data_IF_602991992178
#
_entry.id   IF_602991992178
#
_cell.length_a   1.000
_cell.length_b   1.000
_cell.length_c   1.000
_cell.angle_alpha   90.00
_cell.angle_beta   90.00
_cell.angle_gamma   90.00
#
_symmetry.space_group_name_H-M   'P 1'
#
loop_
_entity.id
_entity.type
_entity.pdbx_description
1 polymer ?
#
# COMPACT_ATOMS: atom_id res chain seq x y z
N UNK A 1 -18.13 -7.69 -5.80
CA UNK A 1 -17.09 -8.72 -6.46
C UNK A 1 -16.28 -8.00 -7.26
N UNK A 2 -16.99 -6.86 -8.37
CA UNK A 2 -16.19 -5.85 -9.20
C UNK A 2 -15.35 -4.96 -8.30
N UNK A 3 -15.70 -4.71 -7.79
CA UNK A 3 -15.48 -3.91 -6.72
C UNK A 3 -14.16 -3.66 -6.21
N UNK A 4 -14.12 -5.25 -5.51
CA UNK A 4 -13.41 -6.19 -4.98
C UNK A 4 -11.65 -5.95 -5.92
N UNK A 5 -12.26 -6.87 -6.92
CA UNK A 5 -10.95 -6.93 -7.91
C UNK A 5 -10.30 -5.81 -8.55
N UNK A 6 -11.13 -4.60 -8.58
CA UNK A 6 -10.79 -3.33 -8.89
C UNK A 6 -9.84 -2.82 -7.88
N UNK A 7 -9.68 -2.94 -6.78
CA UNK A 7 -9.91 -1.84 -5.63
C UNK A 7 -8.94 -2.45 -4.47
N UNK A 8 -8.59 -3.88 -4.58
CA UNK A 8 -8.11 -4.62 -3.52
C UNK A 8 -6.40 -4.28 -3.76
N UNK A 9 -5.81 -4.13 -5.20
CA UNK A 9 -4.36 -3.97 -4.78
C UNK A 9 -4.50 -2.90 -6.06
N UNK A 10 -3.50 -1.83 -5.90
CA UNK A 10 -3.11 -0.68 -7.05
C UNK A 10 -1.37 -0.42 -7.07
N UNK A 11 -0.92 -0.78 -8.05
CA UNK A 11 0.69 -0.65 -7.65
C UNK A 11 1.42 0.54 -9.20
N UNK A 12 2.48 1.40 -9.17
CA UNK A 12 2.95 2.24 -10.18
C UNK A 12 3.25 3.35 -9.53
N UNK A 13 4.16 3.84 -10.47
CA UNK A 13 4.68 5.44 -10.75
C UNK A 13 3.63 6.22 -9.84
N UNK A 14 4.13 7.21 -9.05
CA UNK A 14 2.99 7.93 -8.61
C UNK A 14 1.75 8.98 -8.99
N UNK A 15 2.70 9.33 -10.63
CA UNK A 15 2.17 10.50 -10.80
C UNK A 15 1.06 9.26 -12.07
N UNK A 16 1.23 8.28 -12.27
CA UNK A 16 0.59 7.35 -13.08
C UNK A 16 -0.43 6.93 -12.19
N UNK A 17 -0.43 6.79 -11.13
CA UNK A 17 -1.84 6.04 -9.64
C UNK A 17 -2.92 6.31 -10.32
N UNK A 18 -3.42 7.24 -10.41
CA UNK A 18 -4.59 7.31 -10.36
C UNK A 18 -5.51 6.96 -12.54
N UNK A 19 -5.03 7.05 -13.45
CA UNK A 19 -4.94 6.04 -14.42
C UNK A 19 -4.88 4.85 -13.83
N UNK A 20 -3.67 4.44 -13.67
CA UNK A 20 -3.82 3.06 -13.41
C UNK A 20 -4.93 2.49 -12.63
N UNK A 21 -5.67 3.53 -11.50
CA UNK A 21 -6.96 3.01 -10.79
C UNK A 21 -7.73 2.98 -12.44
N UNK A 22 -8.42 4.07 -12.64
CA UNK A 22 -9.19 4.00 -13.62
C UNK A 22 -9.17 3.08 -15.05
N UNK A 23 -8.06 2.75 -15.21
CA UNK A 23 -7.96 1.48 -16.62
C UNK A 23 -8.33 -0.19 -15.30
N UNK A 24 -8.09 -0.19 -14.09
CA UNK A 24 -8.49 -1.06 -13.31
C UNK A 24 -10.10 -1.17 -13.28
N UNK A 25 -10.67 -0.20 -13.00
CA UNK A 25 -12.15 -0.28 -12.63
C UNK A 25 -13.13 -1.12 -14.03
N UNK A 26 -12.11 -0.15 -15.48
CA UNK A 26 -12.97 0.08 -16.27
C UNK A 26 -13.04 -1.59 -17.11
N UNK A 27 -11.75 -2.03 -16.67
CA UNK A 27 -11.32 -3.69 -16.81
C UNK A 27 -12.37 -4.72 -16.05
N UNK A 28 -12.30 -4.45 -14.52
CA UNK A 28 -13.23 -5.24 -14.33
C UNK A 28 -14.51 -5.11 -14.43
N UNK A 29 -14.82 -3.80 -14.99
CA UNK A 29 -16.30 -3.55 -15.49
C UNK A 29 -16.59 -4.21 -16.68
N UNK A 30 -15.82 -4.46 -17.40
CA UNK A 30 -16.26 -5.44 -18.64
C UNK A 30 -16.63 -7.05 -18.19
N UNK A 31 -16.02 -7.60 -17.01
CA UNK A 31 -15.48 -9.01 -16.85
C UNK A 31 -16.81 -10.05 -16.55
N UNK A 32 -17.18 -10.99 -17.05
CA UNK A 32 -17.98 -12.05 -16.49
C UNK A 32 -17.74 -12.43 -15.14
N UNK A 33 -18.64 -12.91 -14.54
CA UNK A 33 -18.36 -13.30 -12.65
C UNK A 33 -17.82 -14.39 -13.12
N UNK A 34 -18.08 -15.30 -14.00
CA UNK A 34 -16.44 -16.78 -13.88
C UNK A 34 -14.89 -15.83 -14.07
N UNK A 35 -14.97 -14.95 -15.07
CA UNK A 35 -13.36 -14.41 -14.76
C UNK A 35 -13.24 -13.51 -13.65
N UNK A 36 -14.13 -13.00 -12.81
CA UNK A 36 -13.96 -12.40 -11.66
C UNK A 36 -13.73 -12.77 -10.37
N UNK A 37 -14.49 -14.03 -10.59
CA UNK A 37 -13.89 -15.43 -9.47
C UNK A 37 -12.87 -15.36 -10.02
N UNK A 38 -12.07 -15.95 -10.73
CA UNK A 38 -10.83 -16.24 -11.32
C UNK A 38 -9.97 -15.03 -10.54
N UNK A 39 -9.94 -14.09 -11.36
CA UNK A 39 -9.73 -12.58 -10.45
C UNK A 39 -9.32 -12.69 -9.11
N UNK A 40 -10.36 -12.96 -8.20
CA UNK A 40 -10.42 -12.99 -6.72
C UNK A 40 -10.06 -14.02 -6.17
N UNK A 41 -9.91 -15.27 -6.75
CA UNK A 41 -9.00 -16.34 -5.82
C UNK A 41 -7.59 -16.00 -6.49
N UNK A 42 -7.26 -15.20 -7.99
CA UNK A 42 -5.80 -15.19 -8.10
C UNK A 42 -5.25 -14.67 -7.29
N UNK A 43 -5.79 -13.34 -6.93
CA UNK A 43 -4.91 -12.36 -6.10
C UNK A 43 -5.70 -11.39 -4.49
N UNK A 44 -7.11 -11.85 -4.60
CA UNK A 44 -7.47 -11.18 -3.15
C UNK A 44 -7.57 -12.36 -1.93
N UNK A 45 -8.28 -13.34 -2.53
CA UNK A 45 -8.55 -14.27 -1.33
C UNK A 45 -7.31 -15.52 -1.14
N UNK A 46 -6.70 -15.35 -0.33
CA UNK A 46 -5.63 -16.26 0.02
C UNK A 46 -5.47 -17.05 1.20
N UNK A 47 -4.83 -18.30 1.17
CA UNK A 47 -4.18 -18.82 2.15
C UNK A 47 -3.84 -18.52 3.49
N UNK A 48 -3.97 -18.69 4.82
CA UNK A 48 -3.34 -18.29 5.78
C UNK A 48 -1.39 -18.75 5.32
N UNK A 49 -0.70 -18.13 5.42
CA UNK A 49 0.81 -18.53 5.46
C UNK A 49 1.13 -18.26 4.38
N UNK A 50 0.28 -17.65 3.11
CA UNK A 50 0.59 -18.00 1.81
C UNK A 50 0.06 -16.15 1.35
N UNK A 51 0.51 -15.41 2.10
CA UNK A 51 0.57 -13.82 1.50
C UNK A 51 1.44 -13.42 0.57
N UNK A 52 0.88 -13.54 -0.74
CA UNK A 52 1.22 -13.29 -1.85
C UNK A 52 2.72 -12.48 -1.87
N UNK A 53 4.01 -13.60 -2.50
CA UNK A 53 5.32 -12.86 -1.99
C UNK A 53 5.54 -11.62 -2.89
N UNK A 54 5.60 -10.71 -2.17
CA UNK A 54 6.34 -9.63 -2.92
C UNK A 54 6.43 -9.93 -4.33
N UNK A 55 5.51 -9.12 -5.39
CA UNK A 55 6.55 -9.40 -6.75
C UNK A 55 7.07 -8.28 -7.03
N UNK A 56 8.54 -8.45 -7.19
CA UNK A 56 9.22 -7.77 -7.96
C UNK A 56 8.85 -6.83 -9.17
N UNK A 57 7.99 -5.94 -9.11
CA UNK A 57 7.43 -5.23 -10.32
C UNK A 57 9.12 -4.83 -10.66
N UNK A 58 9.32 -4.84 -12.17
CA UNK A 58 9.99 -3.76 -12.75
C UNK A 58 9.62 -2.57 -12.39
N UNK A 59 9.76 -1.87 -11.65
CA UNK A 59 9.13 -0.48 -11.45
C UNK A 59 10.41 0.05 -11.75
N UNK A 60 10.42 1.12 -12.54
CA UNK A 60 11.48 2.34 -12.55
C UNK A 60 12.48 2.90 -11.25
N UNK A 61 13.24 2.43 -10.86
CA UNK A 61 13.90 2.53 -9.85
C UNK A 61 14.47 4.24 -9.75
N UNK A 62 14.20 5.23 -10.93
CA UNK A 62 14.44 7.16 -10.90
C UNK A 62 12.75 6.99 -10.58
N UNK A 63 11.62 6.57 -10.19
CA UNK A 63 10.24 7.07 -10.20
C UNK A 63 9.78 6.74 -9.34
N UNK A 64 9.38 7.80 -7.94
CA UNK A 64 8.66 7.04 -6.49
C UNK A 64 7.29 6.45 -7.53
N UNK A 65 7.59 5.67 -6.43
CA UNK A 65 6.13 4.09 -6.85
C UNK A 65 5.31 3.94 -5.82
N UNK A 66 4.54 3.14 -5.49
CA UNK A 66 3.96 3.11 -4.64
C UNK A 66 3.24 1.80 -5.28
N UNK A 67 3.01 0.87 -4.10
CA UNK A 67 2.00 -0.15 -4.13
C UNK A 67 1.29 -0.34 -2.90
N UNK A 68 -0.21 -0.74 -3.14
CA UNK A 68 -1.28 -1.14 -1.63
C UNK A 68 -1.45 -2.41 -2.47
N UNK A 69 -1.57 -3.59 -1.17
CA UNK A 69 -2.34 -4.66 -1.94
C UNK A 69 -3.11 -5.03 -0.33
N UNK A 70 -4.41 -4.96 -0.35
CA UNK A 70 -5.38 -5.97 0.87
C UNK A 70 -5.56 -7.00 0.33
N UNK A 71 -5.74 -8.49 1.30
CA UNK A 71 -5.43 -9.33 0.81
C UNK A 71 -6.90 -10.02 1.78
N UNK A 72 -7.89 -11.25 1.65
CA UNK A 72 -8.65 -11.42 2.41
C UNK A 72 -7.63 -13.51 2.46
N UNK A 73 -7.29 -13.43 3.68
CA UNK A 73 -6.81 -14.81 4.41
C UNK A 73 -8.13 -15.95 5.01
N UNK A 74 -7.74 -17.09 4.17
CA UNK A 74 -8.40 -17.63 4.78
C UNK A 74 -8.12 -19.28 5.27
N UNK A 75 -8.37 -20.30 5.87
CA UNK A 75 -7.75 -21.50 6.34
C UNK A 75 -7.93 -22.36 5.13
N UNK A 76 -7.11 -23.26 4.76
CA UNK A 76 -7.39 -24.13 3.40
C UNK A 76 -8.81 -24.58 3.48
N UNK A 77 -9.34 -25.28 4.27
CA UNK A 77 -10.86 -25.47 4.08
C UNK A 77 -11.84 -24.82 3.79
N UNK A 78 -11.58 -23.33 4.01
CA UNK A 78 -12.65 -22.27 4.06
C UNK A 78 -12.28 -21.71 2.58
N UNK A 79 -11.27 -21.69 2.12
CA UNK A 79 -10.66 -21.45 1.29
C UNK A 79 -11.43 -22.51 -0.33
N UNK A 80 -11.53 -23.58 -0.13
CA UNK A 80 -11.85 -24.51 -0.94
C UNK A 80 -13.00 -24.82 -1.09
N UNK A 81 -13.95 -24.59 0.30
CA UNK A 81 -15.44 -24.51 0.25
C UNK A 81 -15.83 -23.56 -0.50
N UNK A 82 -15.05 -21.88 0.20
CA UNK A 82 -15.47 -20.72 -0.71
C UNK A 82 -15.37 -20.87 -2.06
N UNK A 83 -14.04 -21.45 -2.74
CA UNK A 83 -14.03 -21.64 -4.12
C UNK A 83 -15.28 -22.28 -5.01
N UNK A 84 -15.52 -23.36 -4.18
CA UNK A 84 -16.82 -24.07 -4.75
C UNK A 84 -18.06 -23.91 -5.13
N UNK A 85 -18.56 -22.56 -4.10
CA UNK A 85 -19.44 -22.02 -3.96
C UNK A 85 -19.46 -21.00 -4.66
N UNK A 86 -18.36 -20.25 -5.31
CA UNK A 86 -18.28 -19.02 -6.16
C UNK A 86 -18.36 -19.92 -7.21
N UNK A 87 -18.05 -21.40 -7.60
CA UNK A 87 -17.95 -21.56 -8.73
C UNK A 87 -19.59 -22.41 -9.11
N UNK A 88 -20.24 -22.56 -8.08
CA UNK A 88 -21.35 -23.09 -8.29
C UNK A 88 -22.34 -22.32 -8.29
N UNK A 89 -22.41 -20.54 -7.86
CA UNK A 89 -23.04 -19.10 -8.27
C UNK A 89 -22.60 -18.98 -9.97
N UNK A 90 -21.53 -19.53 -10.16
CA UNK A 90 -21.15 -19.63 -12.03
C UNK A 90 -22.33 -20.08 -12.77
N UNK A 91 -22.21 -21.67 -12.35
CA UNK A 91 -22.97 -22.49 -12.92
C UNK A 91 -24.52 -22.47 -12.59
N UNK A 92 -24.86 -22.03 -11.74
CA UNK A 92 -26.68 -21.62 -11.05
C UNK A 92 -26.63 -20.26 -12.39
N UNK A 93 -26.00 -19.17 -12.33
CA UNK A 93 -26.27 -18.08 -13.28
C UNK A 93 -26.20 -18.70 -15.04
N UNK A 94 -25.46 -19.71 -15.22
CA UNK A 94 -25.45 -20.31 -16.62
C UNK A 94 -26.11 -20.93 -17.02
N UNK A 95 -26.78 -22.06 -15.75
CA UNK A 95 -28.29 -22.68 -16.15
C UNK A 95 -29.44 -21.67 -16.05
N UNK A 96 -29.86 -20.72 -15.17
CA UNK A 96 -30.50 -19.78 -15.10
C UNK A 96 -30.55 -18.85 -16.62
N UNK A 97 -30.01 -18.53 -17.32
CA UNK A 97 -29.72 -17.68 -18.55
C UNK A 97 -29.70 -18.69 -19.86
N UNK A 98 -29.23 -19.99 -19.48
CA UNK A 98 -28.91 -20.59 -20.82
C UNK A 98 -29.67 -22.20 -20.95
N UNK A 99 -30.42 -22.47 -19.70
CA UNK A 99 -30.96 -23.94 -19.60
C UNK A 99 -32.00 -24.03 -19.04
N UNK A 100 -32.73 -22.64 -18.21
CA UNK A 100 -33.93 -23.19 -17.43
C UNK A 100 -35.24 -23.17 -18.57
N UNK A 101 -35.13 -22.38 -19.33
CA UNK A 101 -36.70 -22.68 -20.28
C UNK A 101 -36.65 -24.27 -21.17
N UNK A 102 -35.85 -24.99 -21.27
CA UNK A 102 -35.28 -26.35 -21.81
C UNK A 102 -35.57 -27.32 -20.66
N UNK A 103 -35.17 -26.58 -19.60
CA UNK A 103 -35.57 -27.76 -18.03
C UNK A 103 -36.98 -27.56 -17.64
N UNK A 104 -37.40 -26.55 -17.64
CA UNK A 104 -38.74 -26.48 -17.53
C UNK A 104 -40.18 -26.43 -18.50
N UNK A 105 -41.21 -27.33 -17.97
CA UNK A 105 -42.21 -26.86 -19.04
C UNK A 105 -42.86 -26.30 -18.38
N UNK A 106 -43.05 -25.01 -19.22
CA UNK A 106 -43.34 -23.51 -18.33
C UNK A 106 -45.13 -23.60 -19.48
N UNK A 107 -45.35 -25.00 -20.53
CA UNK A 107 -46.64 -24.68 -20.70
C UNK A 107 -47.81 -25.81 -19.77
N UNK A 108 -47.39 -25.98 -18.72
CA UNK A 108 -48.22 -26.83 -18.17
C UNK A 108 -48.01 -25.43 -16.34
N UNK A 109 -49.15 -26.18 -15.52
CA UNK A 109 -49.31 -25.53 -14.06
C UNK A 109 -48.57 -26.12 -13.01
N UNK A 110 -47.83 -27.59 -13.04
CA UNK A 110 -46.94 -28.01 -12.30
C UNK A 110 -45.81 -28.21 -12.70
N UNK A 111 -45.48 -27.99 -14.22
CA UNK A 111 -44.16 -27.23 -14.73
C UNK A 111 -43.91 -25.52 -14.21
N UNK A 112 -44.73 -25.14 -14.37
CA UNK A 112 -44.69 -23.87 -13.58
C UNK A 112 -43.99 -23.72 -12.44
N UNK A 113 -45.07 -24.30 -11.41
CA UNK A 113 -44.69 -24.22 -9.98
C UNK A 113 -43.21 -25.00 -9.79
N UNK A 114 -43.14 -26.71 -10.44
CA UNK A 114 -41.23 -26.81 -10.06
C UNK A 114 -40.31 -25.30 -10.47
N UNK A 115 -40.97 -24.95 -11.67
CA UNK A 115 -39.89 -23.48 -11.84
C UNK A 115 -39.67 -22.66 -10.83
N UNK A 116 -40.55 -22.18 -10.19
CA UNK A 116 -41.24 -21.40 -9.40
C UNK A 116 -40.11 -21.55 -8.10
N UNK A 117 -40.10 -22.85 -7.72
CA UNK A 117 -40.02 -23.41 -6.44
C UNK A 117 -38.12 -23.52 -6.49
N UNK A 118 -37.33 -23.54 -7.46
CA UNK A 118 -36.24 -23.61 -8.11
C UNK A 118 -36.17 -22.43 -8.10
N UNK A 119 -36.83 -21.20 -8.68
CA UNK A 119 -36.09 -20.08 -9.13
C UNK A 119 -35.97 -19.44 -7.48
N UNK A 120 -37.24 -19.88 -6.61
CA UNK A 120 -37.27 -19.26 -4.98
C UNK A 120 -35.60 -19.83 -4.32
N UNK A 121 -35.61 -21.38 -4.83
CA UNK A 121 -34.27 -21.95 -4.04
C UNK A 121 -33.06 -21.13 -4.74
N UNK A 122 -32.48 -20.95 -5.91
CA UNK A 122 -31.91 -20.08 -6.38
C UNK A 122 -31.64 -18.82 -6.09
N UNK A 123 -32.75 -17.61 -5.91
CA UNK A 123 -32.17 -16.77 -5.39
C UNK A 123 -32.11 -16.63 -3.61
N UNK A 124 -32.33 -17.62 -3.25
CA UNK A 124 -31.89 -18.07 -2.00
C UNK A 124 -29.70 -18.05 -1.70
N UNK A 125 -29.93 -18.67 -2.57
CA UNK A 125 -28.49 -18.96 -2.77
C UNK A 125 -27.95 -17.80 -3.01
N UNK A 126 -27.96 -16.89 -4.49
CA UNK A 126 -27.56 -15.97 -4.84
C UNK A 126 -27.56 -15.04 -3.89
N UNK A 127 -28.73 -14.49 -2.85
CA UNK A 127 -28.72 -13.71 -1.56
C UNK A 127 -27.41 -14.64 -0.33
N UNK A 128 -27.27 -15.34 -0.24
CA UNK A 128 -26.66 -15.89 0.85
C UNK A 128 -24.80 -15.23 0.14
N UNK A 129 -24.57 -15.21 -1.16
CA UNK A 129 -23.17 -15.19 -1.78
C UNK A 129 -23.03 -13.69 -1.81
N UNK A 130 -24.11 -13.19 -2.35
CA UNK A 130 -24.13 -11.50 -1.87
C UNK A 130 -23.95 -10.88 -0.95
N UNK A 131 -24.51 -10.96 -0.14
CA UNK A 131 -24.19 -10.88 1.56
C UNK A 131 -23.05 -11.23 1.95
N UNK A 132 -22.35 -12.07 1.72
CA UNK A 132 -20.66 -12.82 2.11
C UNK A 132 -19.80 -11.54 1.34
N UNK A 133 -20.13 -11.64 -0.27
CA UNK A 133 -19.12 -11.08 -0.89
C UNK A 133 -19.31 -9.52 -0.50
N UNK A 134 -20.54 -8.99 -0.11
CA UNK A 134 -20.80 -7.34 0.39
C UNK A 134 -19.88 -7.35 1.61
N UNK A 135 -20.07 -8.25 2.69
CA UNK A 135 -19.41 -7.69 3.99
C UNK A 135 -17.62 -7.93 3.30
N UNK A 136 -17.04 -8.86 2.30
CA UNK A 136 -15.91 -8.55 2.40
C UNK A 136 -15.36 -6.98 1.50
N UNK A 137 -16.26 -7.04 0.34
CA UNK A 137 -16.01 -5.48 0.02
C UNK A 137 -15.78 -4.35 0.96
N UNK A 138 -17.16 -4.42 2.06
CA UNK A 138 -17.08 -3.33 3.14
C UNK A 138 -16.05 -3.27 4.21
N UNK A 139 -15.50 -4.33 4.19
CA UNK A 139 -14.36 -4.70 4.82
C UNK A 139 -13.00 -4.09 4.18
N UNK A 140 -12.92 -4.71 3.04
CA UNK A 140 -11.55 -4.01 2.12
C UNK A 140 -11.69 -2.56 2.11
N UNK A 141 -13.07 -2.10 2.02
CA UNK A 141 -13.03 -0.17 1.74
C UNK A 141 -12.96 0.10 3.29
N UNK A 142 -12.84 -0.27 4.18
CA UNK A 142 -12.55 0.24 5.09
C UNK A 142 -11.40 -0.60 5.81
N UNK A 143 -10.96 -1.38 5.58
CA UNK A 143 -8.82 -1.48 5.65
C UNK A 143 -8.16 0.12 4.38
N UNK A 144 -8.84 -0.17 3.30
CA UNK A 144 -8.22 1.14 2.56
C UNK A 144 -8.49 2.57 3.26
N UNK A 145 -9.55 2.84 3.64
CA UNK A 145 -9.57 4.09 4.38
C UNK A 145 -8.74 4.26 5.78
N UNK A 146 -8.38 3.04 6.86
CA UNK A 146 -7.65 3.55 7.58
C UNK A 146 -6.37 2.99 7.03
N UNK A 147 -5.98 2.79 6.22
CA UNK A 147 -4.60 2.75 5.17
C UNK A 147 -4.48 4.51 4.79
N UNK A 148 -5.52 5.36 4.16
CA UNK A 148 -5.63 5.71 4.11
C UNK A 148 -5.28 6.87 4.82
N UNK A 149 -5.76 7.16 6.00
CA UNK A 149 -5.76 7.61 6.93
C UNK A 149 -4.50 7.66 7.86
N UNK A 150 -3.64 6.74 7.95
CA UNK A 150 -2.40 6.45 8.58
C UNK A 150 -1.71 6.94 7.37
N UNK A 151 -1.59 7.01 6.07
CA UNK A 151 -0.98 7.60 5.29
C UNK A 151 -0.71 9.17 5.45
N UNK A 152 -1.89 9.89 5.52
CA UNK A 152 -2.00 11.36 5.70
C UNK A 152 -1.76 11.64 7.19
N UNK A 153 -1.25 10.57 7.84
CA UNK A 153 -0.76 11.62 9.63
C UNK A 153 0.67 11.43 9.60
N UNK A 154 0.61 12.53 10.51
CA UNK A 154 2.15 12.95 10.79
C UNK A 154 3.30 11.72 11.06
N UNK A 155 2.59 10.77 11.42
CA UNK A 155 3.32 9.53 12.27
C UNK A 155 4.26 8.77 10.66
N UNK A 156 3.19 8.62 9.38
CA UNK A 156 3.57 8.14 8.06
C UNK A 156 4.66 8.74 7.62
N UNK A 157 4.31 10.64 7.78
CA UNK A 157 5.64 12.01 7.41
C UNK A 157 6.49 11.39 8.15
N UNK A 158 6.75 11.31 9.48
CA UNK A 158 8.05 11.25 10.42
C UNK A 158 8.68 10.05 10.17
N UNK A 159 7.89 8.67 9.87
CA UNK A 159 8.71 7.47 9.56
C UNK A 159 9.34 7.51 8.09
N UNK A 160 7.89 7.91 6.82
CA UNK A 160 9.03 7.76 5.27
C UNK A 160 10.17 9.51 5.03
N UNK A 161 9.75 10.56 5.65
CA UNK A 161 10.95 11.60 5.44
C UNK A 161 11.46 11.66 6.65
N UNK A 162 11.03 11.56 7.98
CA UNK A 162 12.15 12.47 8.87
C UNK A 162 12.93 10.99 9.75
N UNK A 163 12.56 9.69 8.79
CA UNK A 163 12.96 7.82 9.31
C UNK A 163 13.04 8.24 10.98
N UNK A 164 12.23 7.91 11.14
CA UNK A 164 11.45 8.83 12.73
C UNK A 164 10.50 7.36 13.09
N UNK A 165 10.49 6.13 13.67
CA UNK A 165 9.20 4.84 13.83
C UNK A 165 8.51 5.75 14.38
N UNK A 166 7.11 5.31 14.54
CA UNK A 166 6.28 5.33 15.97
C UNK A 166 6.90 4.86 17.29
N UNK A 167 7.70 4.36 17.63
CA UNK A 167 8.06 4.40 19.13
C UNK A 167 9.39 5.83 19.10
N UNK A 168 10.00 6.70 18.27
CA UNK A 168 10.70 7.66 18.19
C UNK A 168 12.28 6.92 18.00
N UNK A 169 12.30 5.69 17.62
CA UNK A 169 13.44 5.07 17.33
C UNK A 169 14.14 5.85 15.93
N UNK A 170 15.04 6.43 15.62
CA UNK A 170 15.49 7.25 14.01
C UNK A 170 16.69 6.25 13.34
N UNK A 171 15.79 6.03 12.39
CA UNK A 171 16.84 5.17 11.25
C UNK A 171 17.47 6.46 10.90
N UNK A 172 19.09 6.51 10.97
CA UNK A 172 19.55 7.53 10.87
C UNK A 172 19.96 7.49 9.37
N UNK A 173 20.65 6.49 8.78
CA UNK A 173 20.37 6.46 7.22
C UNK A 173 19.73 7.15 6.44
N UNK A 174 18.13 6.57 6.95
CA UNK A 174 17.20 6.98 6.13
C UNK A 174 16.42 8.46 6.61
N UNK A 175 16.87 9.40 7.66
CA UNK A 175 16.78 10.24 8.04
C UNK A 175 16.64 11.49 7.34
N UNK A 176 15.75 12.21 7.21
CA UNK A 176 16.12 13.68 6.26
C UNK A 176 16.76 14.55 6.88
N UNK A 177 17.36 14.07 8.23
CA UNK A 177 17.98 15.40 8.47
C UNK A 177 19.77 15.18 8.43
N UNK A 178 20.03 13.71 7.81
CA UNK A 178 21.12 13.50 7.45
C UNK A 178 20.97 13.77 6.00
N UNK A 179 20.29 13.40 5.11
CA UNK A 179 20.73 13.95 3.87
C UNK A 179 20.58 15.95 3.55
N UNK A 180 19.79 16.40 4.76
CA UNK A 180 20.04 17.89 4.37
C UNK A 180 21.28 17.95 4.94
N UNK A 181 22.24 17.42 5.47
CA UNK A 181 23.57 17.30 6.13
C UNK A 181 23.89 17.04 5.12
N UNK A 182 24.11 15.87 4.42
CA UNK A 182 24.93 15.77 3.33
C UNK A 182 24.59 16.36 1.67
N UNK A 183 23.82 17.27 1.51
CA UNK A 183 22.84 17.83 1.06
C UNK A 183 24.07 19.73 1.19
N UNK A 184 23.85 20.16 2.21
CA UNK A 184 24.63 21.13 2.95
C UNK A 184 26.03 20.93 2.34
N UNK A 185 27.01 19.68 2.86
CA UNK A 185 28.03 19.12 2.57
C UNK A 185 28.25 19.66 1.50
N UNK A 186 27.72 18.87 0.74
CA UNK A 186 28.19 19.02 -1.40
C UNK A 186 28.04 20.94 -1.50
N UNK A 187 27.20 21.54 -0.81
CA UNK A 187 27.25 22.44 -1.27
C UNK A 187 28.21 23.63 -0.29
N UNK A 188 28.62 23.64 0.70
CA UNK A 188 29.32 24.09 1.80
C UNK A 188 30.62 23.66 2.03
N UNK A 189 31.23 22.60 1.39
CA UNK A 189 32.29 22.34 2.17
C UNK A 189 33.81 22.53 1.19
N UNK A 190 34.57 23.06 1.90
CA UNK A 190 36.24 23.53 2.04
C UNK A 190 36.95 22.81 2.21
N UNK A 191 37.60 22.42 1.52
CA UNK A 191 39.01 21.33 1.57
C UNK A 191 38.06 19.95 1.64
N UNK A 192 36.55 19.60 1.33
CA UNK A 192 36.09 18.47 1.77
C UNK A 192 35.61 18.46 3.74
N UNK A 193 35.41 19.78 4.24
CA UNK A 193 34.57 19.66 5.51
C UNK A 193 34.03 20.97 5.76
N UNK A 194 32.81 20.48 6.23
CA UNK A 194 31.66 21.43 5.98
C UNK A 194 31.69 22.42 7.68
N UNK A 195 31.60 23.49 7.64
CA UNK A 195 31.20 24.13 9.30
C UNK A 195 29.65 23.81 9.94
N UNK A 196 29.80 23.37 11.22
CA UNK A 196 28.28 23.02 11.29
C UNK A 196 27.22 23.83 11.74
N UNK A 197 27.96 25.48 11.88
CA UNK A 197 27.23 26.33 12.04
C UNK A 197 26.64 27.07 10.66
N UNK A 198 27.55 26.63 9.41
CA UNK A 198 27.03 27.36 8.29
C UNK A 198 25.77 26.02 7.62
N UNK A 199 26.15 24.76 7.63
CA UNK A 199 25.17 24.12 7.41
C UNK A 199 24.10 24.13 8.42
N UNK A 200 23.62 24.18 9.43
CA UNK A 200 22.65 24.64 10.06
C UNK A 200 22.00 25.96 9.83
N UNK A 201 22.46 27.03 9.20
CA UNK A 201 21.72 28.05 8.80
C UNK A 201 21.40 28.01 7.54
N UNK A 202 22.23 26.91 6.48
CA UNK A 202 21.65 26.32 5.52
C UNK A 202 20.53 25.44 5.23
N UNK A 203 20.50 24.52 5.98
CA UNK A 203 19.30 24.22 6.40
C UNK A 203 18.03 24.51 6.94
N UNK A 204 18.41 25.82 7.88
CA UNK A 204 17.13 26.47 8.09
C UNK A 204 16.33 26.73 7.64
N UNK A 205 17.36 27.49 6.07
CA UNK A 205 16.62 28.54 5.04
C UNK A 205 15.83 27.19 3.77
N UNK A 206 16.55 26.37 3.90
CA UNK A 206 15.73 25.03 2.95
C UNK A 206 15.41 24.01 2.99
N UNK A 207 15.24 23.60 4.35
CA UNK A 207 14.41 22.37 4.84
C UNK A 207 13.88 23.13 6.10
N UNK A 208 13.51 23.96 6.64
CA UNK A 208 13.00 24.43 7.55
C UNK A 208 12.31 23.19 8.78
N UNK A 209 11.79 22.58 8.44
CA UNK A 209 11.04 21.11 8.89
C UNK A 209 12.31 20.08 9.12
N UNK A 210 13.55 20.52 8.91
CA UNK A 210 14.63 19.62 10.28
C UNK A 210 15.20 20.18 11.09
N UNK A 211 14.79 19.91 11.76
CA UNK A 211 15.31 20.57 13.52
C UNK A 211 15.75 19.44 14.13
N UNK A 212 17.33 19.43 14.65
CA UNK A 212 17.70 18.94 15.62
C UNK A 212 17.06 18.12 17.10
N UNK A 213 15.82 19.24 17.00
CA UNK A 213 15.21 18.48 17.99
C UNK A 213 13.82 17.80 18.09
N UNK A 214 13.43 17.56 16.66
CA UNK A 214 12.37 16.71 16.54
C UNK A 214 12.98 15.03 16.37
N UNK A 215 14.67 15.23 16.50
CA UNK A 215 15.27 13.89 16.61
C UNK A 215 16.08 13.36 17.71
N UNK A 216 15.32 14.26 18.87
CA UNK A 216 15.90 14.14 19.84
C UNK A 216 17.57 15.15 20.50
N UNK A 217 17.60 15.12 19.59
CA UNK A 217 19.05 16.02 19.71
C UNK A 217 19.03 17.65 20.05
N UNK A 218 19.52 18.08 21.03
CA UNK A 218 19.89 19.58 21.30
C UNK A 218 21.02 20.53 20.47
N UNK A 219 21.57 20.19 19.34
CA UNK A 219 22.22 20.45 18.99
C UNK A 219 22.42 19.88 17.15
N UNK A 220 22.76 20.67 16.32
CA UNK A 220 23.52 20.10 15.14
C UNK A 220 24.78 19.59 14.92
N UNK A 221 25.75 19.54 16.17
CA UNK A 221 26.77 18.93 16.37
C UNK A 221 26.36 17.66 16.99
N UNK A 222 25.46 17.16 18.33
CA UNK A 222 24.87 16.19 18.62
C UNK A 222 24.26 15.22 17.40
N UNK A 223 23.66 15.59 15.92
CA UNK A 223 23.29 14.87 15.42
C UNK A 223 24.55 14.24 14.74
N UNK A 224 25.25 15.40 13.83
CA UNK A 224 26.29 14.33 13.27
C UNK A 224 26.89 13.20 14.50
N UNK A 225 26.99 13.60 15.89
CA UNK A 225 27.83 12.63 16.68
C UNK A 225 26.63 11.59 16.61
N UNK A 226 25.48 11.88 16.71
CA UNK A 226 24.64 10.03 17.20
C UNK A 226 24.23 10.04 15.47
N UNK A 227 24.53 10.24 14.28
CA UNK A 227 23.91 9.62 13.39
C UNK A 227 25.16 8.74 12.70
N UNK A 228 26.23 9.37 13.01
CA UNK A 228 27.77 8.37 12.98
C UNK A 228 27.74 8.46 11.67
N UNK A 229 27.00 9.08 10.66
CA UNK A 229 27.55 9.22 9.10
C UNK A 229 28.25 10.21 8.77
N UNK A 230 28.56 10.36 9.88
CA UNK A 230 29.85 12.39 9.22
C UNK A 230 31.41 11.86 10.07
N UNK A 231 32.02 12.37 9.96
CA UNK A 231 33.12 12.81 10.88
C UNK A 231 33.35 14.34 11.24
N UNK A 232 33.26 14.15 12.75
CA UNK A 232 33.47 15.62 13.38
C UNK A 232 35.07 15.72 13.85
N UNK A 233 35.31 16.76 13.72
CA UNK A 233 36.39 17.35 13.66
C UNK A 233 36.26 19.12 14.13
N UNK A 234 37.40 19.60 15.21
CA UNK A 234 37.09 21.07 15.65
C UNK A 234 38.91 21.68 15.25
N UNK A 235 38.11 22.86 14.56
CA UNK A 235 38.99 23.52 13.93
C UNK A 235 39.34 24.83 14.58
N UNK A 236 40.19 25.95 15.19
CA UNK A 236 40.25 27.16 15.49
C UNK A 236 40.36 28.02 13.92
N UNK A 237 38.98 28.71 14.59
CA UNK A 237 39.52 30.07 13.54
C UNK A 237 38.84 31.45 13.96
N UNK A 238 39.68 32.10 13.32
CA UNK A 238 39.28 33.30 14.27
C UNK A 238 39.65 33.23 16.00
N UNK A 239 40.68 32.39 16.73
CA UNK A 239 40.44 31.92 17.78
C UNK A 239 39.45 31.66 18.77
N UNK A 240 38.36 30.81 17.60
CA UNK A 240 36.87 30.35 18.27
C UNK A 240 37.13 29.07 17.92
N UNK A 241 37.19 27.81 18.81
CA UNK A 241 37.02 26.68 18.64
C UNK A 241 35.12 26.02 17.47
N UNK A 242 35.59 26.03 16.21
CA UNK A 242 34.69 25.45 15.54
C UNK A 242 34.28 24.40 14.67
N UNK A 243 32.96 23.68 14.91
CA UNK A 243 32.60 22.35 14.47
C UNK A 243 32.64 21.58 13.23
N UNK A 244 33.42 21.18 12.86
CA UNK A 244 33.28 21.00 11.22
C UNK A 244 33.24 19.63 10.79
N UNK A 245 32.42 18.92 10.22
CA UNK A 245 32.07 18.15 9.54
C UNK A 245 32.04 17.23 7.83
N UNK A 246 32.38 15.84 7.61
CA UNK A 246 32.61 15.27 6.16
C UNK A 246 31.85 14.56 6.25
N UNK A 247 31.02 13.84 4.93
CA UNK A 247 31.14 12.74 5.04
C UNK A 247 31.59 11.18 5.38
N UNK A 248 31.47 10.33 6.19
CA UNK A 248 32.58 9.46 5.81
C UNK A 248 32.30 8.69 4.54
N UNK A 249 33.48 8.44 4.04
CA UNK A 249 33.93 7.30 2.84
C UNK A 249 32.95 5.55 3.14
N UNK A 250 32.02 5.50 2.34
CA UNK A 250 31.77 4.32 2.35
C UNK A 250 32.15 3.16 2.34
#
# INVERSE_FOLDING_TARGET
MKAIVAHHEISGPAHSLEAIRAARIEDAATKTLGTLVGQLFGSYVVTDGNGGEERDDDLPGDVISFRTRVQLSLSAQDYANTQADLKDLVSLRNTLVHHFIDQHDLWTVDGCRVAQDELGSAYTRIDQHFEQLRGWAEHMDQARRLAAEFVQSDVFHDLVVNGIAPDGTVDWPAAGIVRALGEAAAQLAVEGWTPIAAAGRWIADRHPEQLPAKYGCSSWRQVVHECRLFELRYREVEGQRAAWYRPREA
#
